data_IF_014715494594
#
_entry.id   IF_014715494594
#
_cell.length_a   1.000
_cell.length_b   1.000
_cell.length_c   1.000
_cell.angle_alpha   90.00
_cell.angle_beta   90.00
_cell.angle_gamma   90.00
#
_symmetry.space_group_name_H-M   'P 1'
#
loop_
_entity.id
_entity.type
_entity.pdbx_description
1 polymer ?
#
# COMPACT_ATOMS: atom_id res chain seq x y z
N UNK A 1 -11.89 -37.79 -27.62
CA UNK A 1 -12.26 -36.07 -27.77
C UNK A 1 -10.94 -35.95 -26.86
N UNK A 2 -9.52 -35.80 -26.93
CA UNK A 2 -8.67 -34.92 -25.82
C UNK A 2 -9.23 -33.76 -25.76
N UNK A 3 -9.41 -33.79 -24.14
CA UNK A 3 -9.67 -31.98 -23.70
C UNK A 3 -8.59 -31.82 -23.72
N UNK A 4 -8.49 -30.84 -24.33
CA UNK A 4 -7.23 -29.40 -24.16
C UNK A 4 -7.20 -28.70 -22.81
N UNK A 5 -6.27 -29.33 -21.63
CA UNK A 5 -6.16 -28.41 -20.44
C UNK A 5 -5.25 -27.39 -21.00
N UNK A 6 -5.88 -26.20 -21.16
CA UNK A 6 -5.25 -24.81 -21.27
C UNK A 6 -4.61 -24.67 -19.73
N UNK A 7 -2.96 -24.56 -20.20
CA UNK A 7 -2.37 -24.25 -19.09
C UNK A 7 -2.10 -22.82 -18.98
N UNK A 8 -2.95 -22.39 -17.53
CA UNK A 8 -3.03 -20.98 -17.01
C UNK A 8 -4.48 -20.29 -17.77
N UNK A 9 -4.80 -19.80 -16.93
CA UNK A 9 -5.91 -18.54 -17.06
C UNK A 9 -5.08 -17.44 -17.88
N UNK A 10 -5.87 -16.85 -18.81
CA UNK A 10 -5.55 -15.44 -19.49
C UNK A 10 -5.16 -14.44 -18.13
N UNK A 11 -6.20 -14.75 -17.37
CA UNK A 11 -6.73 -14.14 -16.33
C UNK A 11 -5.23 -13.80 -14.66
N UNK A 12 -4.60 -15.16 -14.69
CA UNK A 12 -3.59 -15.23 -13.83
C UNK A 12 -2.68 -14.36 -14.69
N UNK A 13 -2.33 -14.41 -15.67
CA UNK A 13 -1.09 -13.79 -16.31
C UNK A 13 -1.03 -12.18 -16.59
N UNK A 14 -2.41 -11.92 -16.41
CA UNK A 14 -2.99 -10.39 -16.22
C UNK A 14 -2.49 -9.92 -14.87
N UNK A 15 -2.76 -10.73 -13.67
CA UNK A 15 -2.83 -10.32 -12.44
C UNK A 15 -1.78 -10.48 -11.96
N UNK A 16 -0.23 -11.46 -12.78
CA UNK A 16 1.12 -11.15 -12.39
C UNK A 16 1.62 -10.04 -12.90
N UNK A 17 1.53 -9.81 -13.85
CA UNK A 17 1.85 -8.30 -15.08
C UNK A 17 1.70 -7.58 -14.02
N UNK A 18 0.33 -6.83 -13.67
CA UNK A 18 -0.07 -6.11 -12.74
C UNK A 18 0.76 -6.03 -11.58
N UNK A 19 0.80 -7.19 -10.90
CA UNK A 19 1.60 -7.13 -9.56
C UNK A 19 3.09 -6.71 -9.24
N UNK A 20 3.74 -7.06 -10.59
CA UNK A 20 4.82 -7.04 -11.43
C UNK A 20 5.21 -5.34 -11.03
N UNK A 21 4.07 -5.22 -11.82
CA UNK A 21 4.59 -3.59 -12.34
C UNK A 21 4.08 -2.67 -11.19
N UNK A 22 2.94 -2.88 -10.33
CA UNK A 22 2.92 -2.44 -8.84
C UNK A 22 4.97 -2.29 -8.20
N UNK A 23 5.30 -3.97 -7.66
CA UNK A 23 6.40 -4.06 -7.30
C UNK A 23 7.30 -3.36 -7.77
N UNK A 24 7.60 -2.86 -9.03
CA UNK A 24 8.60 -2.48 -9.97
C UNK A 24 8.46 -0.64 -9.30
N UNK A 25 7.18 -0.07 -9.60
CA UNK A 25 6.73 1.23 -8.76
C UNK A 25 7.26 1.40 -7.45
N UNK A 26 6.92 0.35 -6.54
CA UNK A 26 6.99 0.44 -5.18
C UNK A 26 8.54 0.44 -5.09
N UNK A 27 9.55 -0.32 -5.85
CA UNK A 27 10.72 -0.43 -5.98
C UNK A 27 10.89 1.18 -5.90
N UNK A 28 10.72 1.16 -7.06
CA UNK A 28 11.40 2.80 -7.35
C UNK A 28 11.08 3.73 -6.62
N UNK A 29 9.90 3.88 -5.70
CA UNK A 29 9.39 4.79 -4.61
C UNK A 29 10.29 4.88 -3.71
N UNK A 30 10.61 3.53 -3.09
CA UNK A 30 11.52 3.64 -2.26
C UNK A 30 12.82 3.59 -2.19
N UNK A 31 13.43 3.33 -3.62
CA UNK A 31 14.75 4.00 -3.66
C UNK A 31 14.76 5.70 -3.54
N UNK A 32 14.11 6.05 -4.68
CA UNK A 32 13.75 7.24 -4.29
C UNK A 32 13.67 8.24 -3.09
N UNK A 33 12.33 7.93 -2.00
CA UNK A 33 12.73 7.65 -0.58
C UNK A 33 13.95 7.88 0.05
N UNK A 34 14.82 6.54 -0.34
CA UNK A 34 16.08 6.39 0.30
C UNK A 34 17.18 7.79 0.25
N UNK A 35 16.93 7.80 -1.69
CA UNK A 35 17.96 9.55 -1.76
C UNK A 35 17.03 10.33 -1.46
N UNK A 36 16.30 10.75 -1.19
CA UNK A 36 15.71 11.94 -0.96
C UNK A 36 16.35 12.52 1.07
N UNK A 37 16.45 11.25 1.76
CA UNK A 37 16.35 11.13 2.82
C UNK A 37 17.96 11.00 3.49
N UNK A 38 18.97 10.66 2.48
CA UNK A 38 20.24 10.86 2.19
C UNK A 38 20.55 9.01 2.56
N UNK A 39 19.90 7.94 2.37
CA UNK A 39 20.06 6.56 2.64
C UNK A 39 20.74 5.98 1.10
N UNK A 40 21.43 5.19 1.41
CA UNK A 40 22.17 4.55 -0.04
C UNK A 40 21.07 3.55 -0.26
N UNK A 41 20.09 2.71 0.37
CA UNK A 41 19.20 2.06 0.01
C UNK A 41 18.19 1.66 1.10
N UNK A 42 17.39 0.77 0.61
CA UNK A 42 15.98 0.63 2.20
C UNK A 42 16.20 -0.72 2.10
N UNK A 43 15.47 -0.90 3.79
CA UNK A 43 15.40 -2.66 4.20
C UNK A 43 14.15 -3.48 3.21
N UNK A 44 15.09 -4.33 2.50
CA UNK A 44 14.33 -5.11 1.57
C UNK A 44 12.92 -6.17 2.43
N UNK A 45 13.41 -6.61 3.95
CA UNK A 45 12.01 -6.89 4.15
C UNK A 45 10.78 -5.90 5.00
N UNK A 46 11.25 -4.61 5.10
CA UNK A 46 10.35 -3.02 4.96
C UNK A 46 9.20 -3.48 3.77
N UNK A 47 10.50 -3.38 2.38
CA UNK A 47 9.27 -3.16 1.55
C UNK A 47 8.38 -4.39 0.88
N UNK A 48 8.98 -6.15 1.15
CA UNK A 48 8.10 -7.31 1.10
C UNK A 48 7.29 -6.85 2.00
N UNK A 49 6.94 -6.31 2.99
CA UNK A 49 5.70 -6.02 3.86
C UNK A 49 4.28 -5.07 2.96
N UNK A 50 4.86 -4.00 2.43
CA UNK A 50 4.63 -2.92 1.65
C UNK A 50 3.95 -3.82 0.61
N UNK A 51 4.03 -4.92 -0.16
CA UNK A 51 3.64 -5.77 -1.44
C UNK A 51 2.32 -6.06 -0.75
N UNK A 52 2.27 -6.46 0.44
CA UNK A 52 0.72 -7.16 0.29
C UNK A 52 -0.41 -5.75 0.83
N UNK A 53 -0.10 -4.93 0.62
CA UNK A 53 -1.30 -3.82 0.02
C UNK A 53 -1.23 -3.19 -1.34
N UNK A 54 -0.79 -4.11 -2.42
CA UNK A 54 -1.00 -4.49 -4.00
C UNK A 54 -2.59 -4.46 -4.19
N UNK A 55 -3.38 -5.31 -3.26
CA UNK A 55 -4.76 -5.67 -4.02
C UNK A 55 -5.89 -4.31 -3.25
N UNK A 56 -5.45 -3.34 -3.06
CA UNK A 56 -6.02 -2.19 -2.51
C UNK A 56 -5.70 -1.30 -3.70
N UNK A 57 -5.15 -1.38 -4.54
CA UNK A 57 -4.76 -0.54 -5.75
C UNK A 57 -5.53 0.04 -7.00
N UNK A 58 -6.78 -0.64 -6.64
CA UNK A 58 -7.85 0.01 -7.23
C UNK A 58 -9.17 0.77 -6.81
N UNK A 59 -8.34 0.93 -5.26
CA UNK A 59 -9.42 2.22 -4.68
C UNK A 59 -9.26 3.23 -5.21
N UNK A 60 -10.44 4.01 -4.81
CA UNK A 60 -10.61 5.33 -5.13
C UNK A 60 -10.60 6.35 -4.06
N UNK A 61 -11.16 6.18 -3.01
CA UNK A 61 -11.18 6.93 -1.48
C UNK A 61 -10.78 6.12 -0.27
N UNK A 62 -10.89 6.85 0.52
CA UNK A 62 -10.07 6.47 1.64
C UNK A 62 -11.06 5.80 2.40
N UNK A 63 -12.43 6.46 2.78
CA UNK A 63 -13.01 5.69 3.63
C UNK A 63 -13.18 4.18 3.02
N UNK A 64 -13.24 3.76 1.22
CA UNK A 64 -13.23 2.55 1.02
C UNK A 64 -11.88 1.52 1.15
N UNK A 65 -10.93 2.27 1.54
CA UNK A 65 -9.76 1.91 1.60
C UNK A 65 -9.46 1.33 3.09
N UNK A 66 -10.21 2.07 4.08
CA UNK A 66 -10.37 1.64 5.93
C UNK A 66 -11.20 0.53 5.80
N UNK A 67 -12.52 0.65 5.08
CA UNK A 67 -12.81 -0.43 5.29
C UNK A 67 -12.61 -2.37 4.73
N UNK A 68 -11.44 -2.01 3.98
CA UNK A 68 -10.81 -3.05 3.11
C UNK A 68 -10.04 -3.55 3.78
N UNK A 69 -9.05 -2.57 4.33
CA UNK A 69 -8.35 -3.08 5.44
C UNK A 69 -8.89 -3.57 7.13
N UNK A 70 -10.03 -2.97 7.04
CA UNK A 70 -10.38 -3.87 8.26
C UNK A 70 -11.27 -5.01 7.94
N UNK A 71 -11.63 -5.34 6.45
CA UNK A 71 -12.19 -6.73 5.89
C UNK A 71 -11.49 -8.01 6.08
N UNK A 72 -10.30 -7.52 5.68
CA UNK A 72 -8.52 -8.35 5.40
C UNK A 72 -7.84 -8.35 7.16
N UNK A 73 -8.57 -7.76 8.06
CA UNK A 73 -8.01 -7.84 9.29
C UNK A 73 -6.53 -7.28 9.17
N UNK A 74 -6.12 -6.22 7.96
CA UNK A 74 -4.76 -5.88 8.38
C UNK A 74 -5.06 -4.30 9.43
N UNK A 75 -4.22 -3.91 10.57
CA UNK A 75 -4.00 -3.28 11.45
C UNK A 75 -3.45 -2.38 10.86
N UNK A 76 -4.12 -1.55 10.22
CA UNK A 76 -3.43 -0.13 9.48
C UNK A 76 -5.15 0.60 9.05
N UNK A 77 -4.58 1.68 9.06
CA UNK A 77 -5.52 2.83 9.19
C UNK A 77 -4.68 4.00 7.87
N UNK A 78 -5.87 4.45 7.07
CA UNK A 78 -5.48 5.60 5.82
C UNK A 78 -5.06 7.03 6.81
N UNK A 79 -3.65 7.37 7.01
CA UNK A 79 -3.19 8.52 7.56
C UNK A 79 -3.93 9.93 7.18
N UNK A 80 -3.45 9.23 5.22
CA UNK A 80 -3.80 10.59 4.61
C UNK A 80 -3.19 10.13 3.04
N UNK A 81 -4.00 10.53 1.84
CA UNK A 81 -3.88 10.64 0.48
C UNK A 81 -3.38 11.36 -0.01
N UNK A 82 -1.91 11.44 -0.66
CA UNK A 82 -1.67 12.62 -1.31
C UNK A 82 -1.43 12.34 -3.01
N UNK A 83 -1.03 12.88 -4.14
CA UNK A 83 -0.91 12.54 -5.01
C UNK A 83 0.40 12.72 -5.25
N UNK A 84 0.24 11.35 -5.95
CA UNK A 84 2.20 10.59 -6.60
C UNK A 84 3.02 11.37 -6.83
N UNK A 85 2.56 12.85 -7.82
CA UNK A 85 3.55 13.56 -7.90
C UNK A 85 4.47 14.32 -6.89
N UNK A 86 3.61 14.70 -6.15
CA UNK A 86 4.21 15.42 -5.00
C UNK A 86 4.45 14.66 -3.72
N UNK A 87 4.43 13.48 -3.71
CA UNK A 87 4.94 12.48 -2.61
C UNK A 87 6.23 12.44 -1.92
N UNK A 88 7.01 12.85 -3.11
CA UNK A 88 8.52 12.71 -2.23
C UNK A 88 8.85 14.43 -1.92
N UNK A 89 7.98 15.26 -2.09
CA UNK A 89 7.79 16.65 -1.19
C UNK A 89 7.41 16.53 0.42
N UNK A 90 6.92 15.31 0.37
CA UNK A 90 6.56 15.17 2.36
C UNK A 90 7.84 15.59 2.86
N UNK A 91 7.50 15.76 4.28
CA UNK A 91 8.54 15.84 5.10
C UNK A 91 8.89 14.57 5.46
N UNK A 92 10.83 15.18 5.99
CA UNK A 92 11.39 14.62 5.90
C UNK A 92 10.89 13.47 6.70
N UNK A 93 11.07 13.67 8.07
CA UNK A 93 10.65 12.45 8.80
C UNK A 93 9.50 11.93 8.27
N UNK A 94 8.16 11.71 7.72
CA UNK A 94 7.33 11.06 7.04
C UNK A 94 7.97 9.79 6.40
N UNK A 95 8.82 10.09 5.49
CA UNK A 95 9.73 9.73 4.33
C UNK A 95 10.95 8.64 5.27
N UNK A 96 11.16 9.22 6.31
CA UNK A 96 12.05 8.30 6.95
C UNK A 96 11.58 7.43 7.45
N UNK A 97 10.11 7.60 7.98
CA UNK A 97 8.85 6.48 8.59
C UNK A 97 8.11 5.30 7.66
N UNK A 98 8.80 5.72 6.69
CA UNK A 98 8.38 4.82 5.41
C UNK A 98 9.22 3.83 5.48
N UNK A 99 10.66 4.23 5.22
CA UNK A 99 12.06 3.91 5.41
C UNK A 99 12.04 3.01 6.73
N UNK A 100 11.86 3.40 7.84
CA UNK A 100 12.12 2.41 9.17
C UNK A 100 10.65 1.17 9.28
N UNK A 101 9.64 1.59 8.30
CA UNK A 101 8.38 0.85 7.93
C UNK A 101 7.37 0.97 9.17
N UNK A 102 7.52 2.02 9.99
CA UNK A 102 6.62 2.60 10.61
C UNK A 102 5.41 3.15 10.03
N UNK A 103 5.38 3.37 9.11
CA UNK A 103 3.91 4.03 8.14
C UNK A 103 4.49 2.83 6.79
N UNK A 104 3.46 2.95 5.88
CA UNK A 104 3.38 1.99 5.19
C UNK A 104 2.69 2.74 3.99
N UNK A 105 2.88 2.61 2.64
CA UNK A 105 2.45 2.93 1.32
C UNK A 105 1.49 1.94 0.69
N UNK A 106 0.58 2.52 -0.39
CA UNK A 106 -0.18 1.86 -0.94
C UNK A 106 -0.58 2.79 -2.19
N UNK A 107 -0.29 2.11 -3.44
CA UNK A 107 -0.59 3.10 -4.71
C UNK A 107 -2.34 2.91 -5.08
N UNK A 108 -3.07 3.32 -4.73
CA UNK A 108 -4.60 3.82 -4.56
C UNK A 108 -5.24 4.70 -5.98
N UNK A 109 -6.09 4.12 -7.28
CA UNK A 109 -6.73 5.16 -8.46
C UNK A 109 -5.79 4.96 -9.44
N UNK A 110 -5.17 3.93 -9.51
CA UNK A 110 -4.66 3.39 -11.01
C UNK A 110 -3.21 4.31 -10.78
N UNK A 111 -1.73 3.52 -9.69
CA UNK A 111 -1.26 4.93 -9.02
C UNK A 111 -0.93 6.06 -9.43
N UNK A 112 -1.86 6.80 -9.78
CA UNK A 112 -2.24 8.47 -9.26
C UNK A 112 -1.96 9.00 -7.97
N UNK A 113 -2.37 8.57 -6.98
CA UNK A 113 -2.15 8.65 -5.54
C UNK A 113 -1.45 7.38 -4.69
N UNK A 114 -0.78 7.87 -3.57
CA UNK A 114 -0.20 7.07 -2.56
C UNK A 114 -1.01 7.23 -1.70
N UNK A 115 -1.65 6.53 -0.86
CA UNK A 115 -2.33 5.99 0.35
C UNK A 115 -0.91 5.84 1.60
N UNK A 116 -1.07 6.61 2.34
CA UNK A 116 -0.26 6.66 3.57
C UNK A 116 -0.80 5.59 4.62
N UNK A 117 -0.44 4.67 5.15
CA UNK A 117 -1.07 3.94 5.92
C UNK A 117 -0.51 3.93 7.77
N UNK A 118 -0.85 4.08 8.79
CA UNK A 118 -0.09 4.41 9.81
C UNK A 118 -1.28 2.96 10.68
N UNK A 119 -0.12 2.65 11.63
CA UNK A 119 -0.96 1.04 12.17
C UNK A 119 -1.34 1.78 13.56
N UNK A 120 -2.85 1.97 13.39
CA UNK A 120 -4.04 2.15 13.71
C UNK A 120 -4.30 0.37 14.79
N UNK A 121 -4.68 1.20 16.13
CA UNK A 121 -5.26 -0.21 16.69
C UNK A 121 -6.91 0.41 16.70
N UNK A 122 -7.75 -0.01 15.53
CA UNK A 122 -8.85 0.12 15.51
C UNK A 122 -9.98 -0.23 15.62
N UNK A 123 -10.10 -1.23 16.11
CA UNK A 123 -11.93 -1.71 16.29
C UNK A 123 -12.26 -0.84 17.92
N UNK A 124 -11.54 -1.13 18.31
CA UNK A 124 -11.96 -0.61 20.32
C UNK A 124 -12.24 1.33 20.10
N UNK A 125 -11.67 1.98 20.04
CA UNK A 125 -11.78 2.93 20.11
C UNK A 125 -12.63 3.80 19.23
N UNK A 126 -13.02 3.23 17.94
CA UNK A 126 -14.42 3.33 17.24
C UNK A 126 -15.66 3.07 17.87
N UNK A 127 -15.65 1.86 18.30
CA UNK A 127 -16.96 1.03 18.48
C UNK A 127 -16.80 1.60 20.48
N UNK A 128 -15.89 1.86 21.55
CA UNK A 128 -16.06 2.45 22.73
C UNK A 128 -17.21 4.02 22.51
N UNK A 129 -17.09 4.97 21.19
CA UNK A 129 -17.89 5.94 21.68
C UNK A 129 -18.93 5.48 20.93
N UNK A 130 -19.40 4.44 20.58
CA UNK A 130 -21.12 4.07 20.32
C UNK A 130 -21.96 3.56 21.33
N UNK A 131 -20.97 2.23 21.99
CA UNK A 131 -21.10 1.82 23.33
C UNK A 131 -21.40 2.80 24.42
N UNK A 132 -21.33 4.13 24.60
CA UNK A 132 -21.57 4.99 25.69
C UNK A 132 -21.92 5.94 25.71
N UNK A 133 -23.01 6.11 24.80
CA UNK A 133 -24.50 7.02 25.01
C UNK A 133 -25.40 6.06 25.65
#
# INVERSE_FOLDING_TARGET
MESIILPFSYEDKQEELSFKAYSDLLKSTFKSIAGQVGKKDFDQKIFEKNLKFYDFSDTINQEHLDYLLFEEKLLYEVFTIVDTETFLDLDKILLEKILSGELKICFVNGPDKVAILNRGLSVSNKVENILIQ
#
